data_IF_162179638764
#
_entry.id   IF_162179638764
#
_cell.length_a   1.000
_cell.length_b   1.000
_cell.length_c   1.000
_cell.angle_alpha   90.00
_cell.angle_beta   90.00
_cell.angle_gamma   90.00
#
_symmetry.space_group_name_H-M   'P 1'
#
loop_
_entity.id
_entity.type
_entity.pdbx_description
1 polymer ?
#
# COMPACT_ATOMS: atom_id res chain seq x y z
N UNK A 1 -3.83 -0.92 -22.75
CA UNK A 1 -4.76 -0.27 -22.48
C UNK A 1 -5.04 -0.36 -21.11
N UNK A 2 -5.08 0.77 -19.58
CA UNK A 2 -4.95 0.56 -18.60
C UNK A 2 -6.78 0.32 -18.71
N UNK A 3 -7.16 -1.37 -18.44
CA UNK A 3 -8.51 -1.38 -18.07
C UNK A 3 -8.75 -1.02 -16.62
N UNK A 4 -10.00 -0.23 -16.70
CA UNK A 4 -10.61 0.14 -15.27
C UNK A 4 -11.59 -0.80 -15.24
N UNK A 5 -11.38 -1.22 -13.49
CA UNK A 5 -12.05 -2.35 -12.92
C UNK A 5 -13.39 -2.23 -12.45
N UNK A 6 -13.35 -0.99 -12.31
CA UNK A 6 -14.62 -0.21 -11.51
C UNK A 6 -15.50 0.09 -12.77
N UNK A 7 -16.52 -0.84 -13.36
CA UNK A 7 -17.08 -1.00 -14.30
C UNK A 7 -18.87 -0.31 -13.19
N UNK A 8 -19.14 1.11 -14.58
CA UNK A 8 -20.05 1.96 -13.40
C UNK A 8 -20.01 3.25 -12.75
N UNK A 9 -18.51 3.24 -12.29
CA UNK A 9 -17.66 4.36 -11.89
C UNK A 9 -16.50 4.95 -12.38
N UNK A 10 -16.39 6.25 -12.32
CA UNK A 10 -15.28 7.24 -12.81
C UNK A 10 -14.21 7.28 -11.49
N UNK A 11 -13.03 7.32 -11.82
CA UNK A 11 -12.20 7.76 -10.45
C UNK A 11 -12.00 9.34 -10.65
N UNK A 12 -12.04 9.24 -9.48
CA UNK A 12 -11.78 10.95 -9.14
C UNK A 12 -10.68 11.32 -8.70
N UNK A 13 -9.92 10.86 -7.71
CA UNK A 13 -8.68 10.70 -7.23
C UNK A 13 -8.30 9.22 -7.07
N UNK A 14 -6.77 8.77 -7.60
CA UNK A 14 -6.32 7.41 -7.26
C UNK A 14 -5.28 6.90 -6.31
N UNK A 15 -4.93 5.78 -6.03
CA UNK A 15 -4.42 5.52 -5.30
C UNK A 15 -2.67 5.74 -4.98
N UNK A 16 -2.06 6.41 -3.88
CA UNK A 16 -0.58 6.32 -3.59
C UNK A 16 -0.31 7.89 -3.48
N UNK A 17 0.72 8.21 -3.48
CA UNK A 17 1.12 9.75 -3.29
C UNK A 17 0.49 10.98 -3.83
N UNK A 18 -0.06 11.49 -2.92
CA UNK A 18 -0.20 13.10 -3.96
C UNK A 18 0.11 14.10 -2.95
N UNK A 19 0.24 15.45 -4.27
CA UNK A 19 1.13 16.49 -3.30
C UNK A 19 -0.37 17.16 -2.78
N UNK A 20 -0.36 17.53 -1.42
CA UNK A 20 -1.76 18.59 -0.91
C UNK A 20 -1.85 19.36 -1.48
N UNK A 21 -2.85 19.92 -2.04
CA UNK A 21 -3.35 21.09 -2.77
C UNK A 21 -2.87 22.40 -2.04
N UNK A 22 -3.15 22.31 -1.23
CA UNK A 22 -3.40 23.26 -0.20
C UNK A 22 -2.16 23.80 0.43
N UNK A 23 -0.89 23.01 0.80
CA UNK A 23 0.32 23.15 1.54
C UNK A 23 1.46 22.56 1.38
N UNK A 24 1.05 22.00 0.36
CA UNK A 24 2.25 20.98 -0.65
C UNK A 24 2.85 19.54 0.47
N UNK A 25 2.58 19.42 1.25
CA UNK A 25 3.19 18.38 1.89
C UNK A 25 2.61 16.97 0.79
N UNK A 26 3.32 15.99 0.97
CA UNK A 26 2.81 14.60 0.61
C UNK A 26 1.70 14.10 1.19
N UNK A 27 0.70 13.39 0.63
CA UNK A 27 -0.35 12.97 1.35
C UNK A 27 -0.60 11.52 0.43
N UNK A 28 -0.26 10.75 1.63
CA UNK A 28 -0.53 9.10 0.86
C UNK A 28 -2.11 9.15 1.15
N UNK A 29 -2.67 8.68 -0.57
CA UNK A 29 -4.22 8.15 -0.11
C UNK A 29 -3.71 6.89 -0.45
N UNK A 30 -4.56 6.12 0.38
CA UNK A 30 -4.51 4.80 0.94
C UNK A 30 -5.67 3.96 -0.39
N UNK A 31 -6.58 4.39 -0.89
CA UNK A 31 -7.78 3.75 -1.85
C UNK A 31 -7.58 4.33 -2.63
N UNK A 32 -9.21 4.03 -3.58
CA UNK A 32 -9.22 5.12 -4.37
C UNK A 32 -10.88 5.59 -4.49
N UNK A 33 -10.52 7.10 -4.67
CA UNK A 33 -11.93 7.94 -4.96
C UNK A 33 -12.87 7.77 -6.21
N UNK A 34 -13.95 7.26 -6.15
CA UNK A 34 -14.46 6.72 -7.04
C UNK A 34 -16.32 7.51 -7.13
N UNK A 35 -16.83 7.99 -8.17
CA UNK A 35 -17.92 8.52 -8.40
C UNK A 35 -18.66 7.48 -9.37
N UNK A 36 -20.00 7.35 -9.21
CA UNK A 36 -21.30 6.66 -9.91
C UNK A 36 -22.47 8.06 -10.20
N UNK A 37 -23.63 7.89 -10.86
CA UNK A 37 -24.27 8.51 -11.23
C UNK A 37 -25.62 7.78 -10.75
N UNK A 38 -26.83 8.52 -10.65
CA UNK A 38 -26.69 10.02 -9.58
C UNK A 38 -25.84 10.31 -8.44
N UNK A 39 -25.67 11.00 -7.64
CA UNK A 39 -24.79 10.93 -6.62
C UNK A 39 -25.00 10.22 -5.49
N UNK A 40 -26.19 9.56 -5.64
CA UNK A 40 -27.02 8.31 -4.51
C UNK A 40 -26.96 7.03 -5.04
N UNK A 41 -26.16 7.05 -5.87
CA UNK A 41 -25.91 5.83 -6.65
C UNK A 41 -25.63 4.75 -6.36
N UNK A 42 -26.38 3.55 -6.89
CA UNK A 42 -26.08 2.26 -6.17
C UNK A 42 -24.47 2.02 -6.10
N UNK A 43 -23.88 1.75 -5.11
CA UNK A 43 -22.86 1.07 -4.69
C UNK A 43 -23.00 -0.82 -4.60
N UNK A 44 -21.97 -0.88 -5.52
CA UNK A 44 -22.06 -2.72 -5.54
C UNK A 44 -20.42 -3.15 -4.89
N UNK A 45 -20.48 -4.49 -4.59
CA UNK A 45 -19.22 -5.41 -4.15
C UNK A 45 -18.86 -5.42 -5.11
N UNK A 46 -17.12 -4.58 -5.10
CA UNK A 46 -16.18 -5.61 -6.27
C UNK A 46 -15.64 -6.75 -6.81
N UNK A 47 -15.62 -7.29 -5.23
CA UNK A 47 -15.56 -8.87 -5.27
C UNK A 47 -16.09 -9.39 -4.24
N UNK A 48 -16.64 -10.80 -4.40
CA UNK A 48 -17.33 -11.48 -3.39
C UNK A 48 -16.62 -11.59 -2.24
N UNK A 49 -17.33 -11.60 -0.44
CA UNK A 49 -16.69 -11.64 0.23
C UNK A 49 -17.88 -11.81 1.40
N UNK A 50 -17.40 -11.56 2.75
CA UNK A 50 -17.99 -11.71 3.82
C UNK A 50 -18.26 -10.65 4.25
N UNK A 51 -19.23 -9.91 4.62
CA UNK A 51 -19.53 -8.81 5.51
C UNK A 51 -18.81 -8.88 7.11
N UNK A 52 -17.61 -7.89 7.65
CA UNK A 52 -17.30 -7.90 8.47
C UNK A 52 -17.39 -6.52 9.19
N UNK A 53 -18.00 -5.33 8.43
CA UNK A 53 -18.26 -3.93 9.20
C UNK A 53 -19.29 -3.85 8.15
N UNK A 54 -20.63 -3.16 8.80
CA UNK A 54 -21.45 -2.38 7.90
C UNK A 54 -22.49 -1.78 9.13
N UNK A 55 -21.53 -0.21 9.46
CA UNK A 55 -22.07 0.36 10.34
C UNK A 55 -21.21 2.11 10.11
N UNK A 56 -21.55 2.67 10.70
CA UNK A 56 -21.35 4.29 11.05
C UNK A 56 -19.28 3.93 11.60
N UNK A 57 -18.17 4.55 10.83
CA UNK A 57 -17.29 4.36 11.27
C UNK A 57 -17.23 5.34 12.77
N UNK A 58 -16.61 4.45 13.89
CA UNK A 58 -16.61 5.94 14.73
C UNK A 58 -15.02 5.84 15.44
N UNK A 59 -14.36 7.16 15.39
CA UNK A 59 -13.05 6.96 16.00
C UNK A 59 -12.97 6.17 17.16
N UNK A 60 -11.59 5.38 16.79
CA UNK A 60 -10.96 3.93 17.71
C UNK A 60 -11.49 2.70 16.83
N UNK A 61 -12.51 2.74 15.99
CA UNK A 61 -12.49 1.58 15.12
C UNK A 61 -11.85 1.10 14.10
N UNK A 62 -11.11 1.88 13.76
CA UNK A 62 -10.55 1.91 12.21
C UNK A 62 -11.44 2.16 11.42
N UNK A 63 -12.19 2.46 11.30
CA UNK A 63 -13.06 3.49 10.52
C UNK A 63 -13.06 4.93 10.70
N UNK A 64 -12.62 5.82 11.70
CA UNK A 64 -12.58 6.77 11.83
C UNK A 64 -12.99 7.52 10.80
N UNK A 65 -13.52 8.68 10.55
CA UNK A 65 -13.94 9.89 9.55
C UNK A 65 -14.49 8.66 7.97
N UNK A 66 -14.41 7.72 7.90
CA UNK A 66 -15.22 7.10 6.67
C UNK A 66 -16.86 7.06 6.89
N UNK A 67 -17.03 7.33 7.98
CA UNK A 67 -18.37 7.80 7.78
C UNK A 67 -18.86 6.35 7.56
N UNK A 68 -20.44 6.01 7.48
CA UNK A 68 -21.48 4.51 6.66
C UNK A 68 -20.24 4.04 5.60
N UNK A 69 -19.89 2.75 6.41
CA UNK A 69 -18.94 2.44 5.98
C UNK A 69 -19.33 0.35 5.82
N UNK A 70 -19.00 -0.19 4.66
CA UNK A 70 -19.08 -1.71 4.31
C UNK A 70 -17.61 -1.78 4.04
N UNK A 71 -17.26 -3.27 5.06
CA UNK A 71 -15.93 -4.11 4.80
C UNK A 71 -16.73 -5.58 4.90
N UNK A 72 -15.97 -5.85 3.51
CA UNK A 72 -15.98 -7.26 3.01
C UNK A 72 -14.91 -8.09 3.02
N UNK A 73 -14.52 -9.50 3.55
CA UNK A 73 -13.43 -9.93 3.58
C UNK A 73 -13.65 -11.15 2.04
N UNK A 74 -12.37 -11.10 1.58
CA UNK A 74 -12.30 -11.72 0.62
C UNK A 74 -11.59 -13.39 1.28
N UNK A 75 -11.54 -14.20 -0.11
CA UNK A 75 -10.96 -15.46 -0.09
C UNK A 75 -9.41 -15.51 0.36
N UNK A 76 -8.89 -14.31 0.30
CA UNK A 76 -7.37 -14.31 0.46
C UNK A 76 -7.28 -13.43 2.45
N UNK A 77 -8.37 -13.30 2.91
CA UNK A 77 -8.52 -12.62 3.96
C UNK A 77 -8.03 -11.06 4.10
N UNK A 78 -8.19 -10.58 2.54
CA UNK A 78 -7.96 -9.09 2.50
C UNK A 78 -9.11 -8.39 2.56
N UNK A 79 -9.41 -7.20 3.15
CA UNK A 79 -10.50 -6.50 3.60
C UNK A 79 -10.62 -5.35 2.61
N UNK A 80 -11.80 -5.25 2.01
CA UNK A 80 -12.43 -4.37 0.59
C UNK A 80 -13.85 -3.58 1.56
N UNK A 81 -12.85 -2.02 1.70
CA UNK A 81 -14.00 -1.11 2.52
C UNK A 81 -13.89 0.05 1.71
N UNK A 82 -15.67 0.02 1.70
CA UNK A 82 -16.45 1.18 1.18
C UNK A 82 -16.55 2.09 2.39
N UNK A 83 -16.20 3.54 2.39
CA UNK A 83 -16.41 4.23 2.80
C UNK A 83 -17.25 5.52 2.26
N UNK A 84 -17.76 6.39 3.03
CA UNK A 84 -18.56 8.00 2.27
C UNK A 84 -19.88 7.46 2.38
N UNK A 85 -20.60 5.93 2.68
CA UNK A 85 -22.06 5.76 2.14
C UNK A 85 -22.88 6.58 2.78
N UNK A 86 -24.14 7.15 2.00
CA UNK A 86 -25.16 7.47 2.25
C UNK A 86 -26.38 6.47 2.87
N UNK A 87 -26.42 5.20 2.26
CA UNK A 87 -27.36 3.78 3.14
C UNK A 87 -26.55 2.52 3.16
N UNK A 88 -26.37 2.09 4.14
CA UNK A 88 -26.16 0.33 3.98
C UNK A 88 -26.98 -0.14 3.60
N UNK A 89 -27.23 -1.39 2.65
CA UNK A 89 -28.07 -2.09 2.01
C UNK A 89 -27.90 -3.91 2.44
N UNK A 90 -26.63 -3.91 2.92
CA UNK A 90 -26.25 -5.42 4.00
C UNK A 90 -25.64 -5.49 5.77
N UNK A 91 -25.45 -6.63 6.10
CA UNK A 91 -25.33 -6.79 7.40
C UNK A 91 -24.06 -7.38 7.53
N UNK A 92 -23.72 -7.36 9.12
CA UNK A 92 -22.07 -8.17 9.04
C UNK A 92 -23.10 -9.74 8.98
N UNK A 93 -22.03 -10.64 8.81
CA UNK A 93 -22.17 -11.62 8.78
C UNK A 93 -22.50 -11.98 7.09
N UNK A 94 -22.95 -11.68 6.44
CA UNK A 94 -23.83 -11.95 5.20
C UNK A 94 -22.77 -12.49 3.97
N UNK A 95 -23.06 -12.88 3.14
CA UNK A 95 -22.26 -12.99 2.57
C UNK A 95 -22.57 -12.64 1.13
N UNK A 96 -21.38 -12.02 0.10
CA UNK A 96 -22.20 -10.99 -1.07
C UNK A 96 -21.72 -11.40 -2.11
N UNK A 97 -21.90 -11.14 -3.35
CA UNK A 97 -20.89 -11.52 -4.93
C UNK A 97 -20.69 -10.41 -5.31
N UNK A 98 -19.59 -10.90 -6.26
CA UNK A 98 -19.58 -9.26 -7.29
C UNK A 98 -21.03 -8.85 -7.81
N UNK A 99 -20.64 -7.69 -7.64
CA UNK A 99 -21.88 -6.87 -8.54
C UNK A 99 -23.20 -6.74 -7.65
N UNK A 100 -23.08 -7.68 -6.51
CA UNK A 100 -24.19 -7.34 -5.39
C UNK A 100 -24.38 -5.88 -4.41
N UNK A 101 -25.31 -5.15 -4.70
CA UNK A 101 -25.75 -4.17 -4.05
C UNK A 101 -25.31 -4.18 -2.82
N UNK A 102 -24.56 -3.21 -1.76
CA UNK A 102 -24.03 -3.40 -0.79
C UNK A 102 -24.02 -1.86 -0.06
N UNK A 103 -24.68 -1.10 -0.87
CA UNK A 103 -24.72 0.51 -0.43
C UNK A 103 -25.27 1.23 -1.02
N UNK A 104 -25.31 3.15 -1.03
CA UNK A 104 -25.42 4.01 -1.99
C UNK A 104 -24.28 4.97 -1.16
N UNK A 105 -23.91 5.41 -2.83
CA UNK A 105 -22.93 6.79 -2.86
C UNK A 105 -23.69 7.66 -2.03
N UNK A 106 -22.40 8.27 -1.21
CA UNK A 106 -23.17 9.55 -0.66
C UNK A 106 -21.57 10.69 -0.39
N UNK A 107 -21.62 10.70 1.23
CA UNK A 107 -20.75 12.08 1.88
C UNK A 107 -20.54 12.16 3.39
N UNK A 108 -20.48 10.94 3.86
CA UNK A 108 -20.77 10.77 5.15
C UNK A 108 -19.59 10.72 5.93
N UNK A 109 -19.19 11.31 7.10
CA UNK A 109 -17.59 11.16 7.78
C UNK A 109 -16.80 12.66 6.78
N UNK A 110 -15.94 12.23 7.00
CA UNK A 110 -14.75 13.56 6.34
C UNK A 110 -14.57 13.13 5.14
N UNK A 111 -15.61 14.02 4.27
CA UNK A 111 -15.51 13.80 2.62
C UNK A 111 -16.08 15.29 2.38
N UNK A 112 -15.30 15.53 1.29
CA UNK A 112 -15.46 17.01 0.74
C UNK A 112 -16.76 17.18 -0.67
N UNK A 113 -16.98 15.49 -0.75
CA UNK A 113 -18.06 15.74 -1.82
C UNK A 113 -18.65 14.44 -1.90
N UNK A 114 -20.20 14.27 -2.87
CA UNK A 114 -20.26 12.65 -2.92
C UNK A 114 -19.35 12.01 -4.14
N UNK A 115 -19.01 10.76 -3.03
CA UNK A 115 -18.22 9.34 -3.48
C UNK A 115 -18.13 8.37 -2.37
N UNK A 116 -17.34 7.23 -2.99
CA UNK A 116 -17.12 6.36 -2.44
C UNK A 116 -15.75 6.22 -2.32
N UNK A 117 -15.03 5.93 -1.14
CA UNK A 117 -13.95 6.36 -0.46
C UNK A 117 -13.32 4.19 -0.57
N UNK A 118 -12.73 3.40 -1.90
CA UNK A 118 -12.42 2.45 -1.64
C UNK A 118 -11.04 1.84 -1.35
N UNK A 119 -10.70 1.14 -0.09
CA UNK A 119 -9.51 0.83 -0.01
C UNK A 119 -9.48 -1.10 0.11
N UNK A 120 -8.17 -1.50 0.08
CA UNK A 120 -7.92 -2.87 0.32
C UNK A 120 -7.01 -2.79 1.39
N UNK A 121 -7.20 -3.73 2.24
CA UNK A 121 -6.44 -3.53 3.87
C UNK A 121 -5.79 -5.16 3.58
N UNK A 122 -4.49 -5.70 4.02
CA UNK A 122 -3.96 -6.71 4.05
C UNK A 122 -4.66 -7.72 5.18
N UNK A 123 -5.08 -6.80 6.16
CA UNK A 123 -5.83 -7.58 7.28
C UNK A 123 -7.02 -7.01 8.29
N UNK A 124 -7.61 -7.89 8.51
CA UNK A 124 -8.58 -7.45 9.43
C UNK A 124 -8.56 -7.21 10.55
N UNK A 125 -7.39 -7.43 11.23
CA UNK A 125 -7.31 -7.45 12.65
C UNK A 125 -5.78 -6.91 13.00
N UNK A 126 -5.88 -6.37 14.29
CA UNK A 126 -6.62 -5.63 15.11
C UNK A 126 -6.86 -4.21 14.28
N UNK A 127 -8.23 -3.97 15.01
CA UNK A 127 -8.89 -2.71 13.95
C UNK A 127 -9.48 -2.51 12.94
N UNK A 128 -9.50 -3.51 12.35
CA UNK A 128 -9.64 -3.92 10.76
C UNK A 128 -8.77 -3.62 10.19
N UNK A 129 -7.21 -3.82 9.96
CA UNK A 129 -6.08 -3.28 9.93
C UNK A 129 -5.99 -2.45 9.26
N UNK A 130 -6.36 -1.10 10.20
CA UNK A 130 -5.74 0.20 9.78
C UNK A 130 -4.78 0.35 9.58
N UNK A 131 -3.61 0.80 9.26
CA UNK A 131 -2.50 1.16 8.79
C UNK A 131 -2.41 3.16 8.19
N UNK A 132 -1.19 3.67 8.96
CA UNK A 132 -1.49 5.37 8.16
C UNK A 132 0.10 5.48 7.17
N UNK A 133 0.75 4.31 7.15
CA UNK A 133 1.55 3.74 5.59
C UNK A 133 1.38 3.00 4.72
N UNK A 134 1.59 3.18 3.68
CA UNK A 134 1.31 1.97 2.57
C UNK A 134 1.26 0.84 2.69
N UNK A 135 2.08 0.07 3.58
CA UNK A 135 2.54 -1.15 4.01
C UNK A 135 1.09 -2.35 4.27
N UNK A 136 0.13 -1.73 5.28
CA UNK A 136 -1.21 -2.36 5.22
C UNK A 136 -2.39 -2.67 3.67
N UNK A 137 -1.72 -1.70 3.31
CA UNK A 137 -3.35 -1.56 1.89
C UNK A 137 -2.38 -2.26 0.84
N UNK A 138 -3.41 -1.98 -0.25
CA UNK A 138 -2.79 -2.64 -1.65
C UNK A 138 -3.36 -2.01 -2.40
N UNK A 139 -2.49 -1.56 -3.60
CA UNK A 139 -3.59 -1.15 -4.97
C UNK A 139 -4.58 -1.34 -5.29
N UNK A 140 -5.83 -0.66 -5.47
CA UNK A 140 -7.16 -1.47 -5.66
C UNK A 140 -7.61 -1.72 -7.10
N UNK A 141 -6.98 -0.93 -7.74
CA UNK A 141 -7.29 -1.46 -9.03
C UNK A 141 -6.42 -2.50 -9.13
N UNK A 142 -4.76 -2.90 -9.38
CA UNK A 142 -3.84 -3.83 -9.78
C UNK A 142 -4.60 -4.72 -9.63
N UNK A 143 -4.99 -5.14 -8.07
CA UNK A 143 -5.31 -6.02 -7.36
C UNK A 143 -7.16 -6.78 -7.83
N UNK A 144 -7.70 -5.79 -8.38
CA UNK A 144 -8.92 -6.00 -8.99
C UNK A 144 -8.65 -6.38 -10.18
N UNK A 145 -8.16 -6.02 -10.96
CA UNK A 145 -7.34 -6.54 -12.40
C UNK A 145 -6.76 -7.75 -12.40
N UNK A 146 -6.17 -8.14 -11.59
CA UNK A 146 -5.22 -9.44 -11.08
C UNK A 146 -6.71 -10.46 -10.74
N UNK A 147 -7.38 -10.45 -9.94
CA UNK A 147 -8.39 -11.30 -9.43
C UNK A 147 -9.14 -11.31 -10.66
N UNK A 148 -9.55 -10.12 -11.43
CA UNK A 148 -10.41 -10.80 -12.94
C UNK A 148 -10.10 -11.54 -13.67
N UNK A 149 -8.73 -11.34 -14.41
CA UNK A 149 -8.13 -11.73 -15.26
C UNK A 149 -7.20 -12.85 -14.48
N UNK A 150 -7.90 -13.58 -13.74
CA UNK A 150 -7.89 -15.02 -12.72
C UNK A 150 -9.34 -15.86 -13.10
N UNK A 151 -10.03 -14.89 -13.30
CA UNK A 151 -11.91 -15.43 -13.70
C UNK A 151 -11.78 -15.65 -15.19
N UNK A 152 -11.43 -16.21 -16.65
CA UNK A 152 -11.08 -17.14 -17.24
C UNK A 152 -10.06 -17.36 -17.99
N UNK A 153 -9.68 -18.80 -18.24
CA UNK A 153 -8.90 -19.42 -18.96
C UNK A 153 -9.87 -19.43 -19.97
N UNK A 154 -10.09 -18.23 -20.70
CA UNK A 154 -9.90 -18.09 -22.07
C UNK A 154 -8.57 -18.17 -22.37
N UNK A 155 -7.68 -19.26 -23.00
CA UNK A 155 -6.43 -18.81 -23.55
C UNK A 155 -6.51 -18.16 -25.06
N UNK A 156 -6.69 -16.61 -24.41
CA UNK A 156 -6.09 -16.24 -25.98
C UNK A 156 -4.57 -16.97 -26.54
N UNK A 157 -4.53 -16.78 -27.73
CA UNK A 157 -3.53 -17.31 -28.38
C UNK A 157 -2.01 -17.50 -27.74
N UNK A 158 -1.56 -18.99 -27.47
CA UNK A 158 -0.49 -18.98 -26.65
C UNK A 158 0.84 -18.20 -26.62
N UNK A 159 1.17 -17.32 -25.85
CA UNK A 159 2.06 -16.50 -25.82
C UNK A 159 3.32 -16.66 -27.01
N UNK A 160 3.72 -16.27 -27.80
CA UNK A 160 4.66 -16.49 -28.85
C UNK A 160 5.77 -16.77 -28.34
N UNK A 161 6.67 -17.52 -28.62
CA UNK A 161 8.09 -17.76 -27.73
C UNK A 161 8.66 -16.64 -28.06
N UNK A 162 8.61 -15.56 -28.86
CA UNK A 162 9.39 -14.61 -28.66
C UNK A 162 8.97 -13.40 -27.36
N UNK A 163 7.38 -13.71 -27.01
CA UNK A 163 6.89 -12.73 -26.09
C UNK A 163 6.99 -13.64 -24.54
N UNK A 164 7.05 -14.68 -24.50
CA UNK A 164 7.11 -15.83 -23.53
C UNK A 164 8.95 -15.47 -22.94
N UNK A 165 9.80 -15.48 -23.43
CA UNK A 165 11.62 -14.40 -23.38
C UNK A 165 10.92 -13.06 -22.87
N UNK A 166 10.25 -12.34 -23.23
CA UNK A 166 10.12 -11.08 -22.97
C UNK A 166 9.79 -10.97 -21.96
N UNK A 167 8.82 -11.62 -21.55
CA UNK A 167 8.03 -11.66 -20.47
C UNK A 167 8.94 -12.02 -18.96
N UNK A 168 10.18 -13.60 -19.68
CA UNK A 168 11.34 -14.08 -18.82
C UNK A 168 12.31 -12.83 -18.32
N UNK A 169 12.39 -12.29 -19.08
CA UNK A 169 13.61 -11.48 -19.26
C UNK A 169 12.78 -10.33 -18.16
N UNK A 170 11.64 -9.56 -18.55
CA UNK A 170 10.68 -8.65 -17.37
C UNK A 170 10.96 -8.47 -15.89
N UNK A 171 10.53 -10.27 -15.85
CA UNK A 171 10.63 -10.71 -14.44
C UNK A 171 11.88 -10.65 -13.46
N UNK A 172 13.23 -11.34 -14.70
CA UNK A 172 14.27 -11.15 -13.93
C UNK A 172 14.72 -9.83 -13.81
N UNK A 173 14.35 -9.33 -14.58
CA UNK A 173 14.62 -7.53 -14.46
C UNK A 173 14.13 -6.70 -13.48
N UNK A 174 12.78 -6.86 -12.62
CA UNK A 174 11.92 -6.48 -11.57
C UNK A 174 12.53 -7.52 -10.94
N UNK A 175 12.84 -8.59 -10.06
CA UNK A 175 13.67 -9.41 -8.97
C UNK A 175 15.11 -8.87 -8.74
N UNK A 176 15.46 -8.24 -10.23
CA UNK A 176 17.35 -7.74 -9.92
C UNK A 176 17.05 -6.29 -8.95
N UNK A 177 16.03 -5.46 -9.53
CA UNK A 177 15.74 -4.09 -9.11
C UNK A 177 15.30 -4.39 -7.45
N UNK A 178 14.01 -5.37 -7.35
CA UNK A 178 13.58 -5.12 -5.86
C UNK A 178 14.94 -5.62 -4.94
N UNK A 179 15.76 -6.70 -5.57
CA UNK A 179 17.51 -6.94 -4.84
C UNK A 179 18.07 -5.71 -4.60
N UNK A 180 18.08 -5.15 -5.59
CA UNK A 180 18.48 -3.28 -6.03
C UNK A 180 18.21 -2.77 -4.44
N UNK A 181 17.11 -2.84 -4.54
CA UNK A 181 16.38 -1.68 -3.62
C UNK A 181 16.29 -2.01 -2.10
N UNK A 182 15.89 -3.41 -2.07
CA UNK A 182 16.42 -4.10 -0.81
C UNK A 182 17.69 -4.01 0.28
N UNK A 183 18.48 -4.19 -0.80
CA UNK A 183 19.75 -3.59 -0.67
C UNK A 183 20.26 -2.65 -0.45
N UNK A 184 19.68 -1.14 -0.85
CA UNK A 184 19.95 -0.23 -0.55
C UNK A 184 19.61 0.61 0.71
N UNK A 185 18.40 -0.43 0.52
CA UNK A 185 17.61 -0.04 2.07
C UNK A 185 18.06 -0.31 3.38
N UNK A 186 18.80 -1.56 3.22
CA UNK A 186 20.11 -1.88 4.15
C UNK A 186 21.31 -1.19 4.11
N UNK A 187 21.85 -1.32 3.22
CA UNK A 187 22.99 -0.26 3.38
C UNK A 187 22.36 1.34 4.12
N UNK A 188 21.67 1.92 3.85
CA UNK A 188 20.97 3.02 4.42
C UNK A 188 20.61 2.87 5.73
N UNK A 189 20.22 1.86 6.53
CA UNK A 189 20.34 1.69 7.95
C UNK A 189 20.61 0.58 8.52
N UNK A 190 21.67 0.48 8.68
CA UNK A 190 22.59 -1.13 9.08
C UNK A 190 23.20 -0.95 10.46
N UNK A 191 23.08 -2.00 11.12
CA UNK A 191 24.13 -1.56 12.78
C UNK A 191 25.39 -1.39 12.24
N UNK A 192 25.98 -0.89 13.14
CA UNK A 192 27.66 -0.56 13.18
C UNK A 192 28.27 -2.26 12.76
N UNK A 193 28.80 -2.16 11.69
CA UNK A 193 29.68 -3.28 11.18
C UNK A 193 31.03 -3.36 12.09
N UNK A 194 31.65 -4.36 11.87
CA UNK A 194 32.41 -5.09 13.05
C UNK A 194 33.73 -3.83 12.69
N UNK A 195 33.94 -3.77 11.55
CA UNK A 195 35.38 -2.50 11.25
C UNK A 195 34.74 -1.01 11.61
N UNK A 196 33.61 -0.75 12.33
CA UNK A 196 33.42 0.31 12.61
C UNK A 196 33.04 0.35 14.04
N UNK A 197 33.09 -0.67 14.77
CA UNK A 197 32.82 -0.66 15.99
C UNK A 197 33.68 0.21 17.19
N UNK A 198 35.32 0.36 16.54
CA UNK A 198 36.02 1.20 17.53
C UNK A 198 35.97 2.44 17.46
N UNK A 199 35.89 2.86 16.06
CA UNK A 199 35.36 4.50 15.69
C UNK A 199 34.37 5.00 15.83
N UNK A 200 32.94 4.11 16.83
CA UNK A 200 31.70 4.17 17.15
C UNK A 200 32.22 4.23 18.68
N UNK A 201 32.81 3.43 19.32
CA UNK A 201 33.48 3.08 20.80
C UNK A 201 34.20 4.86 21.04
N UNK A 202 34.93 5.19 20.07
CA UNK A 202 35.42 6.28 20.42
C UNK A 202 34.55 7.55 20.35
N UNK A 203 33.54 7.67 19.26
CA UNK A 203 32.65 9.07 18.82
C UNK A 203 31.42 8.73 19.50
N UNK A 204 31.19 7.57 20.73
CA UNK A 204 30.19 7.29 21.42
C UNK A 204 29.48 8.30 22.15
N UNK A 205 29.74 9.33 22.97
CA UNK A 205 29.43 10.18 23.16
C UNK A 205 29.07 11.48 22.42
N UNK A 206 28.87 10.95 21.04
CA UNK A 206 28.40 12.41 20.58
C UNK A 206 27.24 11.30 19.28
N UNK A 207 27.19 10.12 19.37
CA UNK A 207 26.27 9.55 18.56
C UNK A 207 25.01 8.64 19.69
N UNK A 208 24.08 9.28 19.49
CA UNK A 208 22.71 8.86 20.00
C UNK A 208 22.25 7.27 19.50
N UNK A 209 22.04 7.10 18.12
CA UNK A 209 22.23 5.78 17.19
C UNK A 209 22.57 4.80 17.07
N UNK A 210 22.27 3.36 17.50
CA UNK A 210 23.02 2.14 17.34
C UNK A 210 23.26 2.25 15.24
N UNK A 211 22.51 2.56 14.54
CA UNK A 211 22.39 2.19 13.79
C UNK A 211 22.50 3.47 12.30
N UNK A 212 23.62 3.13 11.42
CA UNK A 212 23.16 4.32 10.36
C UNK A 212 23.80 3.83 8.78
N UNK A 213 24.06 4.57 7.81
CA UNK A 213 23.95 4.20 6.94
C UNK A 213 25.84 4.01 6.37
N UNK A 214 26.09 2.84 5.20
CA UNK A 214 27.20 2.13 5.10
C UNK A 214 28.52 3.30 4.80
N UNK A 215 27.94 4.91 4.79
CA UNK A 215 28.78 5.77 4.24
C UNK A 215 28.91 6.59 5.53
N UNK A 216 28.30 6.73 6.89
CA UNK A 216 28.50 7.16 7.92
C UNK A 216 29.05 6.60 8.53
N UNK A 217 29.14 5.10 8.40
CA UNK A 217 30.05 4.28 9.16
C UNK A 217 31.81 4.23 8.35
N UNK A 218 31.86 4.26 7.45
CA UNK A 218 32.67 4.79 6.15
C UNK A 218 33.54 6.07 6.89
N UNK A 219 32.99 7.36 6.84
CA UNK A 219 33.51 8.41 7.50
C UNK A 219 33.82 8.95 8.71
N UNK A 220 32.81 8.00 9.58
CA UNK A 220 33.09 7.96 11.15
C UNK A 220 35.09 7.14 11.44
N UNK A 221 34.81 6.27 10.81
CA UNK A 221 36.24 4.82 10.87
C UNK A 221 37.51 6.30 10.24
N UNK A 222 37.45 6.92 8.84
CA UNK A 222 38.13 7.88 8.28
C UNK A 222 38.71 8.96 9.23
N UNK A 223 37.64 9.54 10.28
CA UNK A 223 37.91 10.35 11.24
C UNK A 223 38.69 10.23 12.42
N UNK A 224 37.83 9.01 12.78
CA UNK A 224 39.02 8.20 14.11
C UNK A 224 40.29 7.98 13.52
N UNK A 225 40.23 7.42 12.32
CA UNK A 225 42.19 7.18 12.13
C UNK A 225 42.46 7.99 11.89
N UNK A 226 42.39 9.65 11.41
CA UNK A 226 42.92 10.61 11.49
C UNK A 226 43.15 10.98 12.49
N UNK A 227 42.23 10.78 13.73
CA UNK A 227 42.24 11.57 15.00
C UNK A 227 43.38 11.02 15.85
N UNK A 228 43.62 9.16 15.66
CA UNK A 228 44.22 8.12 16.45
C UNK A 228 45.48 8.91 15.78
N UNK A 229 46.23 8.90 14.63
CA UNK A 229 47.00 8.26 14.00
C UNK A 229 47.74 7.31 13.24
N UNK A 230 46.41 6.54 13.27
CA UNK A 230 46.09 4.70 12.82
C UNK A 230 46.55 4.74 11.22
N UNK A 231 47.70 4.08 10.64
CA UNK A 231 47.57 4.12 9.51
C UNK A 231 47.27 2.48 8.82
N UNK A 232 46.88 2.48 7.38
CA UNK A 232 46.20 1.60 7.08
C UNK A 232 47.59 0.52 6.33
N UNK A 233 47.64 -0.51 6.39
CA UNK A 233 48.69 -1.34 5.95
C UNK A 233 48.69 -1.24 4.76
N UNK A 234 49.07 -0.83 3.63
CA UNK A 234 48.79 -1.13 2.16
C UNK A 234 48.52 -2.65 1.95
N UNK A 235 47.40 -2.66 1.56
CA UNK A 235 47.50 -4.29 0.80
C UNK A 235 48.21 -4.49 -0.60
N UNK A 236 49.27 -5.70 -0.67
CA UNK A 236 49.88 -5.86 -1.94
C UNK A 236 49.17 -6.15 -2.87
#
# INVERSE_FOLDING_TARGET
MNANPFEGYRITSSFGYRIHPIHGGQTFHRGVDLVTEPWNGPVSAFLEGTVRFATEGRTGSGFGGYGLTVALEDHRGYLHCYGHLSRIAVKVGQRVRKGQLIGYQGSTGQSTGPHVHYEIRKTSSPSYGYTASEDGVVEPTAYLLNEYGTISQEEGPPMTSQEKQLFTLMQKQLELQGSWIQEQKRLSNMSCPDWAQEALAYYRPYIQDDTGSYDFWRILVIMYRKETGTLVPKED
#
